data_IF_272809718299
#
_entry.id   IF_272809718299
#
_cell.length_a   1.000
_cell.length_b   1.000
_cell.length_c   1.000
_cell.angle_alpha   90.00
_cell.angle_beta   90.00
_cell.angle_gamma   90.00
#
_symmetry.space_group_name_H-M   'P 1'
#
loop_
_entity.id
_entity.type
_entity.pdbx_description
1 polymer ?
#
# COMPACT_ATOMS: atom_id res chain seq x y z
N UNK A 1 -24.15 1.10 5.98
CA UNK A 1 -24.50 -0.45 5.04
C UNK A 1 -24.77 -0.42 3.84
N UNK A 2 -25.90 -0.14 3.54
CA UNK A 2 -26.63 0.24 2.15
C UNK A 2 -25.52 1.56 1.23
N UNK A 3 -25.20 2.27 1.54
CA UNK A 3 -24.60 3.21 0.77
C UNK A 3 -22.66 2.47 0.43
N UNK A 4 -21.96 1.37 1.44
CA UNK A 4 -20.97 0.95 1.01
C UNK A 4 -21.06 0.16 0.60
N UNK A 5 -22.29 -0.64 0.02
CA UNK A 5 -22.60 -1.89 -0.73
C UNK A 5 -23.24 -1.33 -2.20
N UNK A 6 -23.36 0.03 -2.45
CA UNK A 6 -23.69 0.78 -3.45
C UNK A 6 -22.50 1.09 -4.01
N UNK A 7 -21.85 2.08 -3.64
CA UNK A 7 -20.19 2.35 -4.10
C UNK A 7 -19.46 1.41 -4.05
N UNK A 8 -19.70 0.03 -3.81
CA UNK A 8 -18.63 -0.76 -3.43
C UNK A 8 -18.88 -1.82 -4.89
N UNK A 9 -20.14 -2.03 -5.18
CA UNK A 9 -20.63 -2.34 -6.37
C UNK A 9 -20.86 -1.55 -7.92
N UNK A 10 -20.71 -0.13 -7.29
CA UNK A 10 -19.92 0.60 -8.57
C UNK A 10 -18.64 0.61 -8.69
N UNK A 11 -17.42 0.35 -7.33
CA UNK A 11 -16.19 0.25 -8.05
C UNK A 11 -16.00 -1.18 -8.56
N UNK A 12 -16.39 -2.35 -8.50
CA UNK A 12 -16.54 -3.79 -9.39
C UNK A 12 -16.86 -3.64 -10.44
N UNK A 13 -18.29 -2.73 -10.70
CA UNK A 13 -18.41 -2.58 -12.13
C UNK A 13 -17.60 -1.50 -12.67
N UNK A 14 -16.51 -0.78 -12.05
CA UNK A 14 -15.63 0.24 -12.82
C UNK A 14 -14.42 -1.04 -13.17
N UNK A 15 -14.60 -1.84 -12.04
CA UNK A 15 -13.28 -2.75 -12.53
C UNK A 15 -13.40 -3.57 -13.62
N UNK A 16 -14.40 -4.37 -14.04
CA UNK A 16 -14.50 -4.97 -14.71
C UNK A 16 -14.79 -4.44 -16.32
N UNK A 17 -15.13 -3.02 -16.14
CA UNK A 17 -15.39 -2.62 -17.43
C UNK A 17 -13.98 -2.15 -17.76
N UNK A 18 -13.04 -1.58 -16.65
CA UNK A 18 -11.57 -1.58 -17.39
C UNK A 18 -11.04 -2.87 -17.71
N UNK A 19 -11.08 -3.81 -17.39
CA UNK A 19 -10.89 -5.20 -17.93
C UNK A 19 -10.96 -5.36 -19.69
N UNK A 20 -12.16 -5.27 -19.85
CA UNK A 20 -12.48 -5.46 -20.89
C UNK A 20 -12.10 -4.17 -22.15
N UNK A 21 -11.93 -2.80 -21.69
CA UNK A 21 -11.56 -2.03 -22.44
C UNK A 21 -9.66 -2.15 -22.65
N UNK A 22 -9.08 -3.08 -21.49
CA UNK A 22 -7.61 -3.26 -21.61
C UNK A 22 -7.58 -4.91 -22.55
N UNK A 23 -8.48 -5.82 -22.42
CA UNK A 23 -7.91 -6.54 -23.19
C UNK A 23 -8.73 -7.17 -24.54
N UNK A 24 -9.13 -5.58 -25.09
CA UNK A 24 -10.08 -5.38 -26.29
C UNK A 24 -11.46 -6.46 -26.48
N UNK A 25 -11.93 -6.77 -25.29
CA UNK A 25 -13.47 -7.82 -25.12
C UNK A 25 -14.70 -7.06 -25.15
N UNK A 26 -15.83 -7.68 -25.80
CA UNK A 26 -16.82 -6.81 -26.08
C UNK A 26 -17.35 -6.52 -24.61
N UNK A 27 -18.13 -5.28 -24.57
CA UNK A 27 -18.36 -4.55 -22.90
C UNK A 27 -19.61 -5.29 -22.47
N UNK A 28 -20.14 -6.06 -23.22
CA UNK A 28 -21.28 -7.06 -22.56
C UNK A 28 -20.47 -7.80 -21.49
N UNK A 29 -19.31 -8.89 -21.48
CA UNK A 29 -18.53 -9.49 -20.67
C UNK A 29 -18.44 -9.02 -19.14
N UNK A 30 -17.82 -7.40 -19.01
CA UNK A 30 -17.91 -6.70 -18.03
C UNK A 30 -19.13 -7.22 -17.15
N UNK A 31 -20.49 -7.60 -17.29
CA UNK A 31 -21.62 -7.88 -16.87
C UNK A 31 -21.52 -9.18 -15.92
N UNK A 32 -20.96 -10.11 -16.75
CA UNK A 32 -20.81 -11.39 -15.62
C UNK A 32 -20.38 -11.45 -14.36
N UNK A 33 -19.20 -11.07 -14.47
CA UNK A 33 -18.35 -11.28 -12.87
C UNK A 33 -19.20 -10.06 -12.12
N UNK A 34 -19.78 -9.02 -12.49
CA UNK A 34 -20.49 -7.85 -11.31
C UNK A 34 -21.68 -8.97 -11.05
N UNK A 35 -22.63 -9.37 -11.81
CA UNK A 35 -23.95 -10.33 -11.61
C UNK A 35 -23.22 -11.82 -10.57
N UNK A 36 -22.46 -12.07 -10.54
CA UNK A 36 -21.98 -13.24 -9.99
C UNK A 36 -21.31 -12.47 -8.29
N UNK A 37 -20.99 -11.33 -8.74
CA UNK A 37 -20.60 -10.30 -7.32
C UNK A 37 -21.73 -9.92 -6.78
N UNK A 38 -23.58 -9.30 -7.25
CA UNK A 38 -24.66 -9.27 -7.10
C UNK A 38 -24.86 -10.12 -6.58
N UNK A 39 -24.82 -11.69 -7.33
CA UNK A 39 -25.58 -12.91 -6.73
C UNK A 39 -25.16 -13.37 -5.22
N UNK A 40 -23.84 -13.37 -5.12
CA UNK A 40 -23.42 -13.62 -3.81
C UNK A 40 -23.72 -12.80 -2.88
N UNK A 41 -23.52 -11.47 -3.16
CA UNK A 41 -24.09 -10.47 -2.53
C UNK A 41 -25.93 -10.55 -1.68
N UNK A 42 -26.56 -10.70 -2.78
CA UNK A 42 -27.91 -11.18 -2.29
C UNK A 42 -28.09 -12.45 -2.01
N UNK A 43 -27.13 -13.63 -2.18
CA UNK A 43 -27.28 -14.94 -1.59
C UNK A 43 -26.87 -15.04 -0.03
N UNK A 44 -25.99 -14.13 0.72
CA UNK A 44 -25.51 -13.83 1.72
C UNK A 44 -26.48 -13.21 2.82
N UNK A 45 -27.24 -12.04 2.14
CA UNK A 45 -28.09 -11.14 2.79
C UNK A 45 -29.22 -11.56 2.95
N UNK A 46 -30.01 -12.85 2.04
CA UNK A 46 -31.20 -13.87 2.32
C UNK A 46 -31.06 -15.07 3.26
N UNK A 47 -29.82 -15.51 3.51
CA UNK A 47 -29.40 -16.50 4.18
C UNK A 47 -28.97 -16.27 5.43
N UNK A 48 -27.62 -15.10 5.45
CA UNK A 48 -27.40 -15.16 6.62
C UNK A 48 -27.30 -13.52 7.26
N UNK A 49 -27.81 -13.44 8.19
CA UNK A 49 -28.60 -12.46 9.03
C UNK A 49 -27.33 -11.79 10.03
N UNK A 50 -25.99 -12.37 9.79
CA UNK A 50 -24.64 -11.74 10.73
C UNK A 50 -23.88 -10.73 9.66
N UNK A 51 -24.17 -9.47 9.72
CA UNK A 51 -23.58 -8.06 9.89
C UNK A 51 -22.01 -8.74 9.16
N UNK A 52 -21.40 -9.45 10.34
CA UNK A 52 -19.77 -9.65 10.35
C UNK A 52 -19.65 -10.66 9.21
N UNK A 53 -20.36 -11.25 8.61
CA UNK A 53 -20.37 -12.39 7.78
C UNK A 53 -20.25 -11.43 6.47
N UNK A 54 -21.36 -10.61 6.55
CA UNK A 54 -21.11 -9.81 4.82
C UNK A 54 -20.21 -9.08 4.73
N UNK A 55 -19.57 -8.13 5.75
CA UNK A 55 -18.33 -7.30 5.73
C UNK A 55 -17.24 -7.98 5.56
N UNK A 56 -17.13 -9.37 5.85
CA UNK A 56 -15.63 -10.37 5.65
C UNK A 56 -16.03 -10.94 4.05
N UNK A 57 -17.24 -11.05 3.46
CA UNK A 57 -17.84 -11.31 1.83
C UNK A 57 -17.59 -10.04 1.35
N UNK A 58 -17.72 -9.20 1.93
CA UNK A 58 -17.25 -8.00 0.95
C UNK A 58 -15.51 -7.76 0.70
N UNK A 59 -15.16 -7.98 2.39
CA UNK A 59 -13.27 -7.88 1.51
C UNK A 59 -12.84 -8.72 1.12
N UNK A 60 -13.38 -9.89 1.25
CA UNK A 60 -12.91 -11.20 0.12
C UNK A 60 -13.33 -10.37 -1.04
N UNK A 61 -14.64 -10.22 -1.65
CA UNK A 61 -14.65 -9.59 -3.20
C UNK A 61 -13.59 -8.56 -3.51
N UNK A 62 -12.84 -7.83 -2.60
CA UNK A 62 -12.59 -6.84 -2.66
C UNK A 62 -11.05 -6.88 -3.23
N UNK A 63 -10.06 -7.78 -2.24
CA UNK A 63 -8.92 -7.89 -2.51
C UNK A 63 -8.87 -9.17 -3.44
N UNK A 64 -10.45 -9.99 -4.02
CA UNK A 64 -10.05 -10.57 -5.44
C UNK A 64 -10.20 -9.23 -6.99
N UNK A 65 -11.14 -8.60 -6.06
CA UNK A 65 -11.54 -7.07 -6.94
C UNK A 65 -9.78 -6.20 -7.75
N UNK A 66 -9.28 -6.05 -6.54
CA UNK A 66 -8.00 -5.47 -6.73
C UNK A 66 -7.01 -6.40 -7.06
N UNK A 67 -6.72 -7.98 -7.02
CA UNK A 67 -6.24 -8.44 -7.82
C UNK A 67 -5.88 -8.27 -9.37
N UNK A 68 -7.51 -8.49 -9.57
CA UNK A 68 -7.41 -8.54 -11.09
C UNK A 68 -7.44 -6.88 -11.67
N UNK A 69 -7.47 -5.62 -10.78
CA UNK A 69 -6.57 -4.37 -10.85
C UNK A 69 -4.78 -4.58 -11.29
N UNK A 70 -4.66 -5.15 -10.23
CA UNK A 70 -3.25 -5.20 -9.59
C UNK A 70 -2.39 -6.00 -11.21
N UNK A 71 -3.09 -7.32 -11.93
CA UNK A 71 -2.93 -7.59 -13.25
C UNK A 71 -2.86 -7.18 -13.86
N UNK A 72 -3.72 -6.44 -13.89
CA UNK A 72 -4.54 -5.44 -15.50
C UNK A 72 -3.05 -4.55 -15.38
N UNK A 73 -3.34 -3.65 -14.30
CA UNK A 73 -1.97 -2.56 -14.19
C UNK A 73 -0.78 -3.05 -14.70
N UNK A 74 -0.13 -4.47 -14.36
CA UNK A 74 1.16 -4.61 -13.76
C UNK A 74 1.59 -5.41 -15.37
N UNK A 75 1.01 -5.76 -16.30
CA UNK A 75 1.23 -6.27 -17.38
C UNK A 75 2.10 -5.07 -18.44
N UNK A 76 0.89 -4.23 -18.29
CA UNK A 76 1.63 -2.69 -19.41
C UNK A 76 2.63 -1.99 -18.59
N UNK A 77 2.61 -2.23 -17.59
CA UNK A 77 3.99 -1.74 -16.99
C UNK A 77 5.27 -2.33 -16.49
N UNK A 78 4.70 -3.68 -16.83
CA UNK A 78 6.54 -4.73 -17.10
C UNK A 78 6.74 -4.50 -18.31
N UNK A 79 5.69 -4.40 -19.34
CA UNK A 79 5.88 -4.37 -21.08
C UNK A 79 7.23 -2.78 -21.31
N UNK A 80 6.80 -1.62 -20.47
CA UNK A 80 7.79 -0.60 -20.81
C UNK A 80 8.63 -0.44 -20.31
N UNK A 81 9.05 -1.86 -19.38
CA UNK A 81 10.56 -1.58 -18.63
C UNK A 81 11.73 -1.91 -19.61
N UNK A 82 12.58 -1.15 -20.19
CA UNK A 82 13.88 -1.85 -21.08
C UNK A 82 13.42 -1.52 -22.53
N UNK A 83 12.18 -0.57 -22.76
CA UNK A 83 11.88 0.30 -23.86
C UNK A 83 11.40 -0.35 -24.81
N UNK A 84 10.55 -1.77 -24.58
CA UNK A 84 8.95 -2.18 -24.92
C UNK A 84 7.96 -1.56 -25.09
N UNK A 85 7.15 -1.94 -26.14
CA UNK A 85 6.04 -0.51 -26.86
C UNK A 85 5.34 0.53 -26.27
N UNK A 86 5.86 1.88 -26.90
CA UNK A 86 4.73 3.02 -26.40
C UNK A 86 3.29 2.51 -26.34
N UNK A 87 3.18 2.42 -25.15
CA UNK A 87 1.44 2.08 -24.54
C UNK A 87 0.52 3.21 -25.29
N UNK A 88 -0.18 2.59 -26.11
CA UNK A 88 -0.91 3.73 -26.46
C UNK A 88 -2.16 4.31 -25.26
N UNK A 89 -1.64 5.19 -24.66
CA UNK A 89 -2.43 5.98 -23.76
C UNK A 89 -4.22 5.90 -23.94
N UNK A 90 -4.70 4.90 -23.92
CA UNK A 90 -6.31 4.59 -24.37
C UNK A 90 -6.30 5.31 -22.51
N UNK A 91 -7.42 6.03 -22.32
CA UNK A 91 -8.19 6.50 -21.66
C UNK A 91 -8.79 5.62 -20.31
N UNK A 92 -8.11 4.53 -20.03
CA UNK A 92 -8.57 3.00 -19.40
C UNK A 92 -7.85 2.96 -17.88
N UNK A 93 -6.44 3.88 -17.76
CA UNK A 93 -5.89 4.04 -17.10
C UNK A 93 -6.64 4.83 -15.84
N UNK A 94 -6.72 6.01 -15.56
CA UNK A 94 -7.52 6.70 -14.65
C UNK A 94 -8.32 5.89 -13.72
N UNK A 95 -9.38 5.41 -14.27
CA UNK A 95 -10.67 4.25 -13.75
C UNK A 95 -9.79 3.58 -12.93
N UNK A 96 -8.97 2.62 -13.04
CA UNK A 96 -7.72 1.89 -12.62
C UNK A 96 -7.69 1.96 -11.48
N UNK A 97 -6.57 3.00 -11.40
CA UNK A 97 -6.37 3.96 -10.29
C UNK A 97 -7.57 4.25 -9.31
N UNK A 98 -8.58 5.22 -9.49
CA UNK A 98 -9.41 5.51 -8.94
C UNK A 98 -9.78 3.87 -8.35
N UNK A 99 -10.39 3.01 -9.06
CA UNK A 99 -10.97 1.97 -8.34
C UNK A 99 -10.09 1.15 -7.32
N UNK A 100 -8.33 0.93 -7.84
CA UNK A 100 -7.77 0.96 -6.69
C UNK A 100 -7.79 1.57 -5.14
N UNK A 101 -7.63 3.21 -5.73
CA UNK A 101 -7.87 3.65 -4.07
C UNK A 101 -8.96 3.49 -3.42
N UNK A 102 -10.13 3.35 -4.31
CA UNK A 102 -11.64 3.43 -3.74
C UNK A 102 -11.43 2.07 -3.10
N UNK A 103 -11.29 1.12 -3.36
CA UNK A 103 -11.11 -0.24 -3.07
C UNK A 103 -10.69 -0.72 -1.63
N UNK A 104 -9.20 0.20 -1.63
CA UNK A 104 -8.51 0.13 -0.63
C UNK A 104 -8.63 1.01 0.60
N UNK A 105 -9.54 2.35 0.53
CA UNK A 105 -10.53 3.04 1.75
C UNK A 105 -11.42 1.73 1.68
N UNK A 106 -12.25 1.86 0.90
CA UNK A 106 -13.71 0.94 1.55
C UNK A 106 -12.92 -0.56 1.93
N UNK A 107 -11.69 -1.03 1.90
CA UNK A 107 -11.41 -2.06 2.04
C UNK A 107 -10.58 -1.29 3.89
N UNK A 108 -9.93 -0.54 3.94
CA UNK A 108 -9.35 -0.13 5.25
C UNK A 108 -10.60 -0.12 6.46
N UNK A 109 -11.60 0.34 5.68
CA UNK A 109 -13.11 0.55 6.86
C UNK A 109 -13.51 -0.58 6.92
N UNK A 110 -13.66 -1.62 5.80
CA UNK A 110 -14.22 -2.89 6.15
C UNK A 110 -13.61 -3.89 7.14
N UNK A 111 -12.33 -3.58 6.81
CA UNK A 111 -11.52 -4.74 7.59
C UNK A 111 -11.68 -4.31 9.48
N UNK A 112 -11.89 -2.51 9.59
CA UNK A 112 -12.11 -2.10 10.87
C UNK A 112 -13.72 -2.20 11.63
N UNK A 113 -14.10 -2.94 10.73
CA UNK A 113 -15.42 -3.29 10.47
C UNK A 113 -16.05 -4.65 11.23
N UNK A 114 -14.98 -5.27 10.57
CA UNK A 114 -15.30 -6.53 10.08
C UNK A 114 -14.76 -7.19 11.63
N UNK A 115 -14.05 -7.07 12.77
CA UNK A 115 -13.53 -7.23 13.72
C UNK A 115 -14.99 -7.67 14.76
N UNK A 116 -14.61 -8.73 15.62
CA UNK A 116 -15.82 -9.52 16.38
C UNK A 116 -16.25 -8.22 17.27
N UNK A 117 -17.76 -8.07 17.15
CA UNK A 117 -18.25 -6.91 18.01
C UNK A 117 -18.56 -7.45 19.59
N UNK A 118 -17.88 -9.25 20.00
CA UNK A 118 -18.15 -9.49 21.75
C UNK A 118 -16.59 -8.57 22.50
N UNK A 119 -15.77 -8.13 21.91
CA UNK A 119 -14.81 -7.76 22.56
C UNK A 119 -13.82 -6.76 21.91
N UNK A 120 -13.87 -5.31 23.00
CA UNK A 120 -13.38 -4.20 22.88
C UNK A 120 -12.66 -3.63 22.71
N UNK A 121 -11.26 -5.03 23.41
CA UNK A 121 -10.23 -4.81 22.66
C UNK A 121 -9.53 -5.40 21.72
N UNK A 122 -10.07 -6.32 21.08
CA UNK A 122 -9.53 -7.11 19.96
C UNK A 122 -10.24 -6.12 19.15
N UNK A 123 -11.13 -5.12 18.78
CA UNK A 123 -11.63 -4.68 17.93
C UNK A 123 -10.50 -3.39 17.84
N UNK A 124 -10.36 -2.93 18.94
CA UNK A 124 -9.21 -1.46 19.23
C UNK A 124 -7.93 -2.51 18.79
N UNK A 125 -7.14 -2.92 19.02
CA UNK A 125 -5.95 -3.59 18.72
C UNK A 125 -6.09 -4.12 16.92
N UNK A 126 -7.03 -4.45 16.58
CA UNK A 126 -7.23 -4.56 14.72
C UNK A 126 -7.27 -3.43 14.46
N UNK A 127 -8.10 -2.38 15.17
CA UNK A 127 -7.95 -0.74 14.49
C UNK A 127 -6.87 -0.48 14.60
N UNK A 128 -6.01 -0.67 15.55
CA UNK A 128 -4.48 -0.02 15.43
C UNK A 128 -3.49 -0.67 14.57
N UNK A 129 -3.93 -1.82 14.36
CA UNK A 129 -3.32 -2.96 13.67
C UNK A 129 -2.83 -2.52 11.95
N UNK A 130 -4.13 -1.82 11.67
CA UNK A 130 -4.27 -0.76 10.38
C UNK A 130 -4.39 -1.75 9.18
N UNK A 131 -4.15 -1.52 7.99
CA UNK A 131 -4.93 -2.07 6.62
C UNK A 131 -4.11 -3.38 6.44
N UNK A 132 -5.03 -4.16 5.83
CA UNK A 132 -4.69 -5.59 5.93
C UNK A 132 -3.55 -5.64 4.71
N UNK A 133 -2.11 -6.57 5.04
CA UNK A 133 -1.08 -6.39 4.38
C UNK A 133 -1.26 -6.77 2.61
N UNK A 134 -2.44 -7.63 2.85
CA UNK A 134 -2.44 -8.26 1.17
C UNK A 134 -3.56 -7.04 0.36
N UNK A 135 -4.36 -6.15 0.94
CA UNK A 135 -4.95 -5.27 0.36
C UNK A 135 -3.91 -4.20 -0.06
N UNK A 136 -3.04 -3.49 0.70
CA UNK A 136 -2.00 -2.81 0.78
C UNK A 136 -0.79 -3.04 -0.15
N UNK A 137 -0.82 -4.66 -0.60
CA UNK A 137 0.24 -4.60 -1.37
C UNK A 137 -0.75 -4.55 -2.85
N UNK A 138 -1.36 -5.11 -2.63
CA UNK A 138 -2.34 -5.12 -4.16
C UNK A 138 -2.37 -3.81 -4.99
N UNK A 139 -2.96 -2.77 -3.85
CA UNK A 139 -2.77 -1.50 -4.52
C UNK A 139 -1.44 -1.00 -4.55
N UNK A 140 -0.49 -1.23 -3.69
CA UNK A 140 0.80 -0.64 -4.48
C UNK A 140 1.27 -1.47 -5.19
N UNK A 141 1.00 -2.53 -6.05
CA UNK A 141 1.44 -2.84 -6.86
C UNK A 141 0.56 -1.89 -8.17
N UNK A 142 -0.66 -1.52 -7.85
CA UNK A 142 -1.50 -0.94 -8.97
C UNK A 142 -0.81 0.50 -9.15
N UNK A 143 -0.38 1.16 -8.14
CA UNK A 143 0.05 2.45 -8.10
C UNK A 143 1.58 2.78 -8.86
N UNK A 144 2.23 1.18 -7.98
CA UNK A 144 3.94 1.48 -8.50
C UNK A 144 3.45 1.18 -10.48
N UNK A 145 2.77 0.21 -10.57
CA UNK A 145 2.98 0.07 -12.27
C UNK A 145 1.79 1.80 -12.79
N UNK A 146 1.01 2.16 -12.04
CA UNK A 146 0.57 3.22 -12.21
C UNK A 146 1.87 4.96 -12.76
N UNK A 147 3.04 4.64 -11.83
CA UNK A 147 3.71 5.46 -11.70
C UNK A 147 4.95 4.82 -12.56
N UNK A 148 5.00 3.89 -12.83
CA UNK A 148 5.87 3.26 -14.28
C UNK A 148 5.24 3.84 -15.64
N UNK A 149 4.05 3.65 -15.75
CA UNK A 149 3.41 4.12 -17.16
C UNK A 149 3.56 5.44 -16.70
N UNK A 150 3.01 6.13 -15.98
CA UNK A 150 3.31 7.93 -16.06
C UNK A 150 4.54 8.58 -16.24
N UNK A 151 5.51 7.65 -15.81
CA UNK A 151 6.96 8.32 -16.32
C UNK A 151 7.34 8.12 -17.53
N UNK A 152 6.79 6.89 -18.00
CA UNK A 152 6.85 6.60 -19.48
C UNK A 152 6.51 7.95 -20.54
N UNK A 153 5.30 8.10 -19.93
CA UNK A 153 4.28 9.14 -20.78
C UNK A 153 5.27 10.63 -20.76
N UNK A 154 5.89 10.93 -19.80
CA UNK A 154 6.34 12.19 -18.91
C UNK A 154 7.48 12.44 -19.61
N UNK A 155 8.32 11.11 -20.10
CA UNK A 155 9.60 10.91 -21.11
C UNK A 155 9.35 11.42 -22.37
N UNK A 156 8.18 10.78 -23.21
CA UNK A 156 7.75 11.08 -24.56
C UNK A 156 7.12 12.28 -24.85
N UNK A 157 6.57 12.94 -23.44
CA UNK A 157 5.46 14.52 -24.03
C UNK A 157 6.57 15.29 -23.81
N UNK A 158 7.40 15.09 -22.59
CA UNK A 158 8.49 16.24 -21.92
C UNK A 158 10.32 15.83 -22.14
N UNK A 159 10.91 16.49 -22.69
CA UNK A 159 12.23 16.30 -23.41
C UNK A 159 12.82 16.54 -22.02
N UNK A 160 12.92 17.25 -21.08
CA UNK A 160 13.49 17.65 -19.46
C UNK A 160 13.31 16.60 -18.73
N UNK A 161 12.11 15.43 -18.53
CA UNK A 161 12.10 14.76 -18.16
C UNK A 161 12.36 13.35 -18.42
N UNK A 162 13.05 13.59 -19.60
CA UNK A 162 13.90 11.99 -19.77
C UNK A 162 14.84 11.47 -19.36
N UNK A 163 15.67 12.58 -18.78
CA UNK A 163 16.87 12.10 -18.18
C UNK A 163 16.08 11.16 -16.77
N UNK A 164 15.26 11.68 -15.87
CA UNK A 164 14.72 11.30 -14.92
C UNK A 164 14.38 9.46 -15.22
N UNK A 165 13.03 9.83 -15.86
CA UNK A 165 12.22 8.71 -16.66
C UNK A 165 12.98 7.39 -17.04
N UNK A 166 14.00 7.63 -17.49
CA UNK A 166 15.43 6.27 -18.26
C UNK A 166 15.80 6.32 -16.76
N UNK A 167 15.59 6.62 -15.62
CA UNK A 167 16.26 6.36 -14.33
C UNK A 167 15.31 5.11 -13.49
N UNK A 168 13.84 5.32 -13.91
CA UNK A 168 13.68 4.06 -13.46
C UNK A 168 12.75 3.31 -14.51
N UNK A 169 12.64 3.46 -15.43
CA UNK A 169 12.59 2.58 -16.68
C UNK A 169 14.17 1.85 -17.44
N UNK A 170 14.64 2.80 -18.05
CA UNK A 170 16.02 1.81 -18.20
C UNK A 170 17.13 1.35 -17.50
N UNK A 171 17.02 0.78 -16.26
CA UNK A 171 17.89 0.66 -14.98
C UNK A 171 17.54 -0.77 -14.38
N UNK A 172 16.78 -1.58 -15.44
CA UNK A 172 16.36 -3.03 -15.03
C UNK A 172 15.29 -2.66 -13.29
N UNK A 173 15.09 -3.81 -12.84
CA UNK A 173 14.03 -4.33 -11.73
C UNK A 173 14.48 -3.29 -10.65
N UNK A 174 15.40 -3.44 -10.30
CA UNK A 174 15.86 -2.47 -9.10
C UNK A 174 14.57 -1.44 -8.75
N UNK A 175 14.85 -0.20 -9.65
CA UNK A 175 13.45 1.16 -9.51
C UNK A 175 11.99 0.74 -9.25
N UNK A 176 11.37 -0.20 -10.13
CA UNK A 176 9.93 -0.81 -10.04
C UNK A 176 9.86 -1.28 -8.72
N UNK A 177 11.31 -2.43 -8.37
CA UNK A 177 10.86 -2.85 -6.95
C UNK A 177 10.77 -1.76 -6.15
N UNK A 178 11.74 -0.69 -5.90
CA UNK A 178 11.77 -0.06 -4.84
C UNK A 178 10.44 0.69 -4.50
N UNK A 179 9.73 1.19 -6.16
CA UNK A 179 8.44 1.76 -6.09
C UNK A 179 7.25 1.46 -5.35
N UNK A 180 7.59 -0.14 -5.84
CA UNK A 180 6.46 -1.24 -4.87
C UNK A 180 6.65 -1.21 -3.31
N UNK A 181 7.69 -1.34 -3.01
CA UNK A 181 7.93 -1.37 -1.94
C UNK A 181 7.85 0.04 -1.00
N UNK A 182 7.91 1.09 -1.73
CA UNK A 182 7.99 2.24 -1.22
C UNK A 182 5.91 2.98 -0.83
N UNK A 183 5.50 2.82 -2.04
CA UNK A 183 4.07 2.35 -1.90
C UNK A 183 3.23 1.51 -0.91
N UNK A 184 4.13 0.35 -1.10
CA UNK A 184 3.51 -0.59 -0.01
C UNK A 184 3.70 -0.16 1.87
N UNK A 185 4.65 0.48 2.09
CA UNK A 185 5.04 0.43 3.00
C UNK A 185 4.53 2.13 3.94
N UNK A 186 4.13 2.99 2.52
CA UNK A 186 3.66 4.25 2.70
C UNK A 186 1.59 3.95 2.62
N UNK A 187 1.07 3.09 2.63
CA UNK A 187 -0.10 2.94 2.32
C UNK A 187 -0.15 2.35 3.45
N UNK A 188 0.70 1.17 4.25
CA UNK A 188 0.40 0.86 5.56
C UNK A 188 0.42 2.11 6.45
N UNK A 189 1.28 2.86 6.63
CA UNK A 189 1.65 3.99 7.26
C UNK A 189 0.45 4.92 7.36
N UNK A 190 -0.09 5.16 6.35
CA UNK A 190 -1.13 6.15 6.08
C UNK A 190 -2.49 5.53 6.11
N UNK A 191 -2.58 4.79 6.41
CA UNK A 191 -3.99 3.85 7.25
C UNK A 191 -3.95 4.21 8.41
N UNK A 192 -2.55 3.56 9.13
CA UNK A 192 -2.77 3.64 10.18
C UNK A 192 -2.17 4.81 10.99
N UNK A 193 -1.76 5.57 10.43
CA UNK A 193 -1.99 7.16 10.62
C UNK A 193 -3.31 7.62 10.84
N UNK A 194 -4.43 7.50 9.76
CA UNK A 194 -5.73 7.70 9.50
C UNK A 194 -6.41 7.01 10.74
N UNK A 195 -5.99 5.43 11.52
CA UNK A 195 -6.92 5.38 11.92
C UNK A 195 -6.26 5.74 13.14
N UNK A 196 -5.01 6.03 13.95
CA UNK A 196 -4.57 7.03 14.80
C UNK A 196 -5.20 7.87 14.78
N UNK A 197 -5.21 8.73 13.82
CA UNK A 197 -5.78 10.31 14.10
C UNK A 197 -7.11 10.05 14.24
N UNK A 198 -8.04 9.51 13.62
CA UNK A 198 -9.82 9.20 13.80
C UNK A 198 -9.79 8.58 15.33
N UNK A 199 -8.62 7.88 16.32
CA UNK A 199 -8.49 7.41 17.70
C UNK A 199 -8.35 8.52 18.14
N UNK A 200 -7.78 9.95 17.93
CA UNK A 200 -7.40 10.90 18.79
C UNK A 200 -8.07 11.87 18.67
N UNK A 201 -9.13 11.96 17.59
CA UNK A 201 -10.06 13.14 17.41
C UNK A 201 -11.35 12.50 18.35
N UNK A 202 -11.40 11.38 18.06
CA UNK A 202 -12.82 10.58 19.12
C UNK A 202 -12.27 10.55 20.97
N UNK A 203 -11.14 10.62 21.00
CA UNK A 203 -10.82 10.90 22.76
C UNK A 203 -10.71 12.37 23.07
N UNK A 204 -10.02 13.31 22.55
CA UNK A 204 -10.42 14.48 22.35
C UNK A 204 -11.92 14.94 22.73
N UNK A 205 -12.93 14.40 22.26
CA UNK A 205 -14.37 15.09 22.17
C UNK A 205 -14.82 13.84 23.49
N UNK A 206 -13.98 13.47 24.14
CA UNK A 206 -14.37 12.39 25.44
C UNK A 206 -14.20 14.01 26.31
N UNK A 207 -13.12 14.31 26.57
CA UNK A 207 -12.52 15.32 27.39
C UNK A 207 -13.36 16.41 27.51
N UNK A 208 -14.07 16.97 26.37
CA UNK A 208 -15.26 17.86 26.14
C UNK A 208 -16.51 17.71 26.50
N UNK A 209 -17.25 16.57 26.31
CA UNK A 209 -18.96 16.83 26.52
C UNK A 209 -18.68 15.90 28.00
N UNK A 210 -19.34 16.44 28.86
CA UNK A 210 -19.86 16.09 30.66
C UNK A 210 -21.32 15.13 30.29
N UNK A 211 -21.94 15.16 29.07
CA UNK A 211 -22.87 14.30 28.67
C UNK A 211 -22.54 13.18 27.49
N UNK A 212 -23.03 12.15 27.68
CA UNK A 212 -22.75 10.65 26.76
C UNK A 212 -23.82 10.73 25.57
N UNK A 213 -23.28 11.03 24.38
CA UNK A 213 -24.19 10.99 23.26
C UNK A 213 -23.58 10.27 22.74
N UNK A 214 -23.73 9.25 22.52
CA UNK A 214 -23.46 7.92 21.50
C UNK A 214 -22.02 8.50 20.50
N UNK A 215 -21.39 8.07 20.86
CA UNK A 215 -20.11 7.51 20.15
C UNK A 215 -19.43 5.57 20.64
N UNK A 216 -20.07 4.97 19.75
CA UNK A 216 -20.40 3.90 20.14
C UNK A 216 -19.03 2.85 20.23
N UNK A 217 -17.96 3.58 19.95
CA UNK A 217 -16.42 3.10 20.33
C UNK A 217 -15.85 3.20 21.60
N UNK A 218 -16.57 4.94 22.47
CA UNK A 218 -15.99 5.32 23.44
C UNK A 218 -16.37 4.69 24.64
N UNK A 219 -17.56 4.26 24.46
CA UNK A 219 -19.07 3.06 25.51
C UNK A 219 -17.90 1.62 25.45
N UNK A 220 -17.77 1.49 24.14
CA UNK A 220 -16.41 0.02 24.14
C UNK A 220 -15.36 0.38 25.16
N UNK A 221 -14.64 1.14 24.49
CA UNK A 221 -13.23 1.35 25.38
C UNK A 221 -13.55 2.14 26.71
N UNK A 222 -14.51 2.48 27.61
CA UNK A 222 -14.73 2.27 28.83
C UNK A 222 -15.24 1.44 29.53
N UNK A 223 -15.76 -0.15 28.58
CA UNK A 223 -16.06 -1.18 28.56
C UNK A 223 -14.54 -2.12 29.39
N UNK A 224 -13.55 -1.47 28.91
CA UNK A 224 -12.47 -1.41 29.35
C UNK A 224 -11.99 -1.37 30.59
N UNK A 225 -12.71 -0.36 31.41
CA UNK A 225 -12.19 -0.08 32.54
C UNK A 225 -13.03 -0.80 33.53
N UNK A 226 -14.25 -1.44 32.96
CA UNK A 226 -15.07 -2.18 34.01
C UNK A 226 -14.50 -3.45 34.96
N UNK A 227 -13.49 -3.92 34.43
CA UNK A 227 -12.55 -4.91 35.18
C UNK A 227 -11.24 -4.16 35.61
N UNK A 228 -11.00 -3.71 37.17
CA UNK A 228 -9.71 -2.72 37.59
C UNK A 228 -8.64 -3.51 37.29
N UNK A 229 -8.99 -5.04 37.91
CA UNK A 229 -8.45 -6.49 37.96
C UNK A 229 -7.63 -6.97 36.45
N UNK A 230 -7.90 -6.35 35.92
CA UNK A 230 -7.04 -6.74 34.58
C UNK A 230 -7.24 -5.93 33.26
N UNK A 231 -6.89 -4.41 33.93
CA UNK A 231 -6.58 -3.02 33.28
C UNK A 231 -5.01 -3.52 32.57
N UNK A 232 -4.59 -3.82 33.48
CA UNK A 232 -3.01 -4.16 33.75
C UNK A 232 -2.31 -4.31 31.91
N UNK A 233 -2.91 -6.31 32.66
CA UNK A 233 -2.76 -7.19 31.13
C UNK A 233 -3.32 -6.64 29.98
N UNK A 234 -4.80 -5.85 29.44
CA UNK A 234 -5.43 -5.42 28.43
C UNK A 234 -4.67 -4.45 27.82
N UNK A 235 -3.67 -3.33 28.77
CA UNK A 235 -3.15 -2.42 28.21
C UNK A 235 -1.76 -3.51 27.58
N UNK A 236 -0.84 -4.10 28.30
CA UNK A 236 -0.36 -4.84 27.75
C UNK A 236 -0.07 -5.57 26.69
N UNK A 237 -1.29 -5.87 26.48
CA UNK A 237 -1.74 -6.71 25.61
C UNK A 237 -1.81 -5.64 24.26
N UNK A 238 -2.30 -4.40 24.23
CA UNK A 238 -2.61 -3.01 23.10
C UNK A 238 -1.26 -2.94 23.12
N UNK A 239 -0.56 -2.57 23.60
CA UNK A 239 1.20 -1.92 23.61
C UNK A 239 2.03 -3.42 22.72
N UNK A 240 1.68 -4.80 23.03
CA UNK A 240 2.14 -5.65 22.33
C UNK A 240 1.91 -5.66 20.65
N UNK A 241 0.30 -5.62 20.79
CA UNK A 241 -0.41 -5.56 19.36
C UNK A 241 0.43 -4.34 18.42
N UNK A 242 0.47 -2.86 19.38
CA UNK A 242 1.32 -1.96 18.47
C UNK A 242 2.63 -2.29 18.62
N UNK A 243 3.75 -3.07 18.99
CA UNK A 243 4.83 -3.55 18.36
C UNK A 243 4.73 -4.30 17.40
N UNK A 244 4.24 -5.22 17.41
CA UNK A 244 3.70 -6.50 16.45
C UNK A 244 3.43 -5.73 14.92
N UNK A 245 2.62 -4.75 15.07
CA UNK A 245 1.83 -4.01 13.91
C UNK A 245 2.89 -2.84 12.92
N UNK A 246 4.01 -2.89 13.42
CA UNK A 246 4.92 -2.10 13.07
C UNK A 246 6.42 -3.13 12.80
N UNK A 247 6.23 -4.22 12.67
CA UNK A 247 6.87 -5.23 12.17
C UNK A 247 7.41 -5.09 10.31
N UNK A 248 6.26 -4.92 10.16
CA UNK A 248 6.10 -5.21 8.41
C UNK A 248 6.61 -3.55 7.62
N UNK A 249 6.40 -2.79 8.23
CA UNK A 249 6.43 -1.29 7.80
C UNK A 249 7.92 -1.35 8.29
N UNK A 250 8.45 -1.77 9.53
CA UNK A 250 9.97 -1.37 9.44
C UNK A 250 10.96 -3.06 9.00
N UNK A 251 10.44 -3.67 8.06
CA UNK A 251 10.68 -4.80 7.46
C UNK A 251 11.19 -4.02 6.00
N UNK A 252 10.00 -3.72 5.57
CA UNK A 252 9.96 -2.40 3.99
C UNK A 252 11.21 -1.41 4.15
N UNK A 253 10.93 -0.59 5.21
CA UNK A 253 11.96 0.20 5.85
C UNK A 253 13.63 -0.26 5.48
N UNK A 254 13.71 -1.26 5.71
CA UNK A 254 14.92 -1.92 5.41
C UNK A 254 15.69 -2.26 4.57
N UNK A 255 14.12 -3.23 3.89
CA UNK A 255 14.42 -3.70 2.20
C UNK A 255 15.06 -2.15 1.19
N UNK A 256 13.93 -1.47 1.52
CA UNK A 256 14.29 -0.70 0.51
C UNK A 256 16.23 -0.31 0.10
N UNK A 257 16.34 0.03 1.10
CA UNK A 257 18.32 0.53 0.90
C UNK A 257 19.18 -0.32 0.49
N UNK A 258 18.66 -1.86 0.93
CA UNK A 258 19.58 -3.33 0.66
C UNK A 258 18.78 -3.64 -0.83
N UNK A 259 17.81 -2.97 -1.47
CA UNK A 259 17.98 -3.22 -2.71
C UNK A 259 18.81 -2.11 -3.76
N UNK A 260 18.68 -0.88 -2.79
CA UNK A 260 19.78 0.32 -3.66
C UNK A 260 21.18 -0.55 -3.58
N UNK A 261 21.57 -1.31 -2.55
CA UNK A 261 22.56 -1.66 -2.57
C UNK A 261 22.77 -2.98 -3.37
N UNK A 262 22.21 -3.28 -3.29
CA UNK A 262 22.10 -4.93 -4.57
C UNK A 262 22.43 -4.43 -5.64
N UNK A 263 21.98 -2.75 -6.59
CA UNK A 263 21.78 -2.20 -7.62
C UNK A 263 23.36 -2.10 -7.31
N UNK A 264 24.25 -1.11 -6.88
CA UNK A 264 26.10 -1.13 -6.71
C UNK A 264 26.64 -2.28 -6.73
N UNK A 265 25.93 -3.40 -6.00
CA UNK A 265 27.27 -4.72 -6.33
C UNK A 265 26.90 -4.94 -7.35
N UNK A 266 25.86 -5.40 -8.17
CA UNK A 266 25.90 -5.06 -9.16
C UNK A 266 25.93 -5.17 -10.93
N UNK A 267 26.25 -3.59 -10.18
CA UNK A 267 26.50 -2.26 -11.61
C UNK A 267 28.24 -2.41 -11.63
N UNK A 268 29.07 -2.65 -10.17
CA UNK A 268 29.73 -2.82 -9.79
C UNK A 268 30.81 -3.76 -10.30
N UNK A 269 30.08 -4.93 -10.51
CA UNK A 269 30.66 -6.46 -10.85
C UNK A 269 30.49 -6.63 -12.23
N UNK A 270 29.73 -6.09 -12.80
CA UNK A 270 29.37 -5.91 -14.28
C UNK A 270 30.39 -4.64 -14.99
N UNK A 271 30.34 -3.58 -14.77
CA UNK A 271 31.79 -2.68 -14.45
C UNK A 271 32.92 -3.33 -14.79
N UNK A 272 33.04 -4.01 -13.58
CA UNK A 272 34.44 -4.44 -13.31
C UNK A 272 34.59 -6.13 -14.32
N UNK A 273 33.65 -6.88 -14.92
CA UNK A 273 34.03 -7.65 -16.14
C UNK A 273 34.22 -6.72 -17.55
N UNK A 274 33.43 -5.81 -17.91
CA UNK A 274 33.36 -5.04 -19.24
C UNK A 274 34.76 -4.58 -19.46
N UNK A 275 35.50 -3.59 -18.03
CA UNK A 275 37.10 -3.45 -17.88
C UNK A 275 37.90 -4.55 -18.36
N UNK A 276 37.60 -5.95 -17.67
CA UNK A 276 38.39 -6.83 -17.92
C UNK A 276 38.72 -7.34 -18.88
N UNK A 277 37.53 -7.49 -20.00
CA UNK A 277 37.27 -8.05 -21.19
C UNK A 277 38.14 -6.52 -22.06
N UNK A 278 37.76 -5.33 -21.72
CA UNK A 278 38.55 -4.52 -22.87
C UNK A 278 40.10 -4.68 -22.52
N UNK A 279 40.51 -4.86 -21.52
CA UNK A 279 41.91 -5.27 -20.85
C UNK A 279 42.54 -6.28 -21.32
N UNK A 280 41.61 -7.52 -22.07
CA UNK A 280 42.25 -8.86 -22.75
C UNK A 280 42.05 -8.70 -24.32
N UNK A 281 41.19 -7.82 -24.52
CA UNK A 281 40.96 -6.97 -25.98
C UNK A 281 42.15 -7.10 -27.10
N UNK A 282 42.25 -7.46 -28.17
CA UNK A 282 43.76 -7.05 -28.91
C UNK A 282 44.04 -5.81 -29.43
N UNK A 283 42.24 -5.02 -29.98
CA UNK A 283 42.33 -3.67 -30.44
C UNK A 283 43.21 -2.40 -30.37
N UNK A 284 43.92 -2.54 -29.22
CA UNK A 284 45.29 -1.39 -28.96
C UNK A 284 44.38 0.06 -28.78
N UNK A 285 45.37 1.07 -28.39
CA UNK A 285 44.79 2.19 -28.24
C UNK A 285 43.76 2.94 -28.80
N UNK A 286 43.31 2.91 -30.13
CA UNK A 286 42.72 3.42 -30.55
C UNK A 286 41.06 3.97 -30.58
N UNK A 287 40.46 2.75 -30.19
CA UNK A 287 38.89 3.01 -29.70
C UNK A 287 38.72 2.89 -28.24
N UNK A 288 39.55 3.19 -27.36
CA UNK A 288 39.68 2.93 -25.82
C UNK A 288 38.42 4.15 -24.84
N UNK A 289 38.15 5.25 -26.21
CA UNK A 289 36.84 6.22 -25.13
C UNK A 289 35.62 5.72 -24.84
N UNK A 290 35.26 4.70 -26.33
CA UNK A 290 34.12 4.46 -26.47
C UNK A 290 34.37 3.00 -26.05
N UNK A 291 34.82 2.09 -25.67
CA UNK A 291 34.95 0.93 -25.49
C UNK A 291 35.12 0.67 -23.41
N UNK A 292 35.58 1.73 -23.21
CA UNK A 292 35.83 2.50 -21.89
C UNK A 292 34.29 2.66 -21.48
N UNK A 293 34.04 3.78 -22.01
CA UNK A 293 32.80 3.89 -21.83
C UNK A 293 31.07 3.33 -21.48
N UNK A 294 31.43 2.22 -22.73
CA UNK A 294 30.19 0.84 -22.55
C UNK A 294 30.54 0.05 -21.30
N UNK A 295 32.10 -0.36 -21.01
CA UNK A 295 32.28 -0.69 -19.47
C UNK A 295 32.09 -0.16 -18.54
N UNK A 296 32.12 1.00 -18.51
CA UNK A 296 31.85 1.68 -16.97
C UNK A 296 30.31 2.08 -16.38
N UNK A 297 29.62 1.85 -18.09
CA UNK A 297 27.89 2.07 -18.13
C UNK A 297 27.01 1.99 -17.31
N UNK A 298 27.58 0.36 -16.89
CA UNK A 298 26.47 -0.46 -15.77
C UNK A 298 27.03 0.43 -14.32
N UNK A 299 28.16 1.23 -14.06
CA UNK A 299 27.74 2.07 -12.62
C UNK A 299 27.09 3.00 -12.67
N UNK A 300 27.10 3.88 -13.51
CA UNK A 300 26.38 5.12 -13.48
C UNK A 300 24.68 4.46 -13.07
N UNK A 301 24.63 3.26 -13.74
CA UNK A 301 23.31 2.65 -13.82
C UNK A 301 23.14 2.37 -12.08
N UNK A 302 24.06 1.67 -12.01
CA UNK A 302 24.17 1.15 -10.33
C UNK A 302 24.11 2.70 -9.36
N UNK A 303 24.89 3.94 -9.69
CA UNK A 303 24.71 5.00 -8.62
C UNK A 303 22.75 5.22 -9.20
N UNK A 304 22.26 5.42 -10.32
CA UNK A 304 20.85 5.81 -10.13
C UNK A 304 20.20 4.62 -9.55
N UNK A 305 20.05 3.71 -9.91
CA UNK A 305 19.01 3.15 -8.54
C UNK A 305 19.23 3.09 -7.58
N UNK A 306 20.54 3.64 -6.88
CA UNK A 306 20.63 3.21 -5.45
C UNK A 306 20.54 4.81 -4.73
N UNK A 307 20.39 5.71 -5.56
CA UNK A 307 20.12 7.57 -5.32
C UNK A 307 18.39 7.17 -5.17
N UNK A 308 17.87 6.38 -5.89
CA UNK A 308 16.35 6.45 -5.86
C UNK A 308 15.88 4.92 -4.73
N UNK A 309 16.56 4.51 -4.53
CA UNK A 309 16.50 3.36 -3.40
C UNK A 309 16.56 4.25 -2.16
N UNK A 310 17.51 5.19 -1.45
CA UNK A 310 17.90 5.66 -0.75
C UNK A 310 17.16 6.75 -0.25
N UNK A 311 16.86 7.52 -1.66
CA UNK A 311 15.79 9.13 -1.21
C UNK A 311 14.36 8.36 -0.96
N UNK A 312 13.27 7.13 -1.54
CA UNK A 312 12.47 6.67 -1.17
C UNK A 312 12.73 6.68 -0.06
N UNK A 313 13.49 5.35 0.47
CA UNK A 313 13.69 4.84 1.59
C UNK A 313 14.01 5.77 3.04
N UNK A 314 14.60 6.93 2.95
CA UNK A 314 14.65 8.13 3.98
C UNK A 314 13.62 8.95 4.18
N UNK A 315 12.54 9.03 2.90
CA UNK A 315 11.36 9.66 2.66
C UNK A 315 10.59 8.68 3.90
N UNK A 316 10.30 7.37 3.24
CA UNK A 316 9.49 6.17 3.93
C UNK A 316 10.26 5.93 5.63
N UNK A 317 11.90 6.15 6.17
CA UNK A 317 11.64 6.03 7.21
C UNK A 317 10.80 7.18 7.71
N UNK A 318 11.54 8.56 7.34
CA UNK A 318 10.64 9.74 8.04
C UNK A 318 9.05 9.31 8.52
N UNK A 319 8.20 8.68 7.35
CA UNK A 319 6.86 8.86 7.50
C UNK A 319 6.67 7.22 8.20
N UNK A 320 7.35 6.36 9.01
CA UNK A 320 7.34 5.61 10.05
C UNK A 320 7.64 5.89 11.59
N UNK A 321 8.58 6.83 11.48
CA UNK A 321 8.88 7.46 12.61
C UNK A 321 7.33 8.34 13.05
N UNK A 322 7.13 8.97 12.04
CA UNK A 322 5.88 10.19 12.30
C UNK A 322 4.86 9.25 13.08
N UNK A 323 4.41 8.41 11.93
CA UNK A 323 3.40 7.58 12.07
C UNK A 323 2.95 6.75 13.91
N UNK A 324 4.74 6.05 14.02
CA UNK A 324 5.13 5.50 15.20
C UNK A 324 4.57 6.40 16.50
N UNK A 325 5.40 7.61 16.19
CA UNK A 325 5.25 8.66 17.27
C UNK A 325 3.54 8.98 17.49
N UNK A 326 2.93 9.13 16.62
CA UNK A 326 1.69 9.78 16.67
C UNK A 326 0.56 8.11 17.65
N UNK A 327 1.39 6.98 16.97
CA UNK A 327 0.28 5.86 17.43
C UNK A 327 0.76 5.58 19.32
N UNK A 328 1.69 5.71 19.11
CA UNK A 328 2.86 5.96 20.99
C UNK A 328 1.53 6.79 21.87
N UNK A 329 1.91 8.18 21.15
CA UNK A 329 0.65 9.39 21.94
C UNK A 329 -0.15 9.21 21.71
N UNK A 330 -1.15 8.50 21.27
CA UNK A 330 -2.36 8.04 21.49
C UNK A 330 -3.11 6.78 22.26
N UNK A 331 -2.09 5.80 21.85
CA UNK A 331 -1.85 4.77 23.00
C UNK A 331 -2.01 5.33 24.76
N UNK A 332 -0.91 6.00 24.76
CA UNK A 332 -0.28 6.67 25.94
C UNK A 332 -1.44 7.72 26.27
N UNK A 333 -2.23 8.32 25.75
CA UNK A 333 -3.57 9.11 25.71
C UNK A 333 -4.60 8.30 26.39
N UNK A 334 -4.68 7.42 26.18
CA UNK A 334 -5.89 6.16 26.18
C UNK A 334 -5.62 5.86 27.43
N UNK A 335 -4.33 5.18 28.02
CA UNK A 335 -3.92 4.41 29.03
C UNK A 335 -3.93 5.70 30.34
N UNK A 336 -3.75 6.34 29.73
CA UNK A 336 -3.56 7.83 31.22
C UNK A 336 -5.33 7.78 31.63
N UNK A 337 -6.28 8.17 30.21
CA UNK A 337 -7.83 8.06 30.45
C UNK A 337 -8.58 6.56 31.36
N UNK A 338 -8.13 5.62 30.69
CA UNK A 338 -8.61 4.54 31.10
C UNK A 338 -8.38 4.13 32.57
N UNK A 339 -6.86 4.50 33.26
CA UNK A 339 -6.29 4.60 34.40
C UNK A 339 -7.20 5.79 35.82
N UNK A 340 -7.39 6.89 35.11
CA UNK A 340 -8.39 7.79 35.70
C UNK A 340 -9.59 7.25 35.71
N UNK A 341 -10.23 6.41 34.45
CA UNK A 341 -11.42 6.55 34.78
C UNK A 341 -12.38 5.09 36.04
N UNK A 342 -10.55 4.01 36.43
CA UNK A 342 -10.94 3.09 37.27
C UNK A 342 -10.77 3.80 38.11
N UNK A 343 -9.83 4.61 38.55
CA UNK A 343 -9.90 5.58 39.60
C UNK A 343 -10.74 6.35 40.19
N UNK A 344 -11.70 6.70 39.63
CA UNK A 344 -13.40 7.17 39.75
C UNK A 344 -14.26 6.52 40.68
N UNK A 345 -14.42 5.36 39.97
CA UNK A 345 -15.26 4.33 40.98
C UNK A 345 -14.39 3.59 42.55
#
# INVERSE_FOLDING_TARGET
>A
MRLAIVVYILLVSLVAFNVTQIFDVSSWIAALPVLVVIGILAFVQFKIESTQTLYFVLNLVGIASLLVVSVTAALPALATIDGGSTLQWTNSLIPLFVSAIGLYGVGVWLHAASANESDALDWLANFLSGPGLLLSLLTALVLSAGTLLAMGWLGETWTEWQTITRRFLDRGLIPPTTVLFFYWGTLILLGKSWNTLYLHYSMRRWEKEDEPQTVSHVDRIRVLSDDAGRLDDRLEYLWRRHEESFTVPRYIGWVVPVLGFIGTVLGISLAADGIRRLIASESGLSGLSDELGAAIAPLGIAFDTTLIALSLGALLMLLLNLAQRSEERALTTLERQLRESVRAF
#
